data_IF_591530755515
#
_entry.id   IF_591530755515
#
_cell.length_a   1.000
_cell.length_b   1.000
_cell.length_c   1.000
_cell.angle_alpha   90.00
_cell.angle_beta   90.00
_cell.angle_gamma   90.00
#
_symmetry.space_group_name_H-M   'P 1'
#
loop_
_entity.id
_entity.type
_entity.pdbx_description
1 polymer ?
#
# COMPACT_ATOMS: atom_id res chain seq x y z
N UNK A 1 -5.12 -11.63 23.71
CA UNK A 1 -4.70 -11.62 21.92
C UNK A 1 -4.11 -10.42 21.94
N UNK A 2 -2.24 -10.41 22.45
CA UNK A 2 -1.91 -9.17 22.31
C UNK A 2 -1.87 -8.46 20.72
N UNK A 3 -2.21 -8.99 20.28
CA UNK A 3 -2.17 -8.42 18.55
C UNK A 3 -0.87 -8.94 18.21
N UNK A 4 -0.82 -8.82 17.23
CA UNK A 4 0.80 -9.37 16.03
C UNK A 4 1.66 -8.42 15.87
N UNK A 5 3.06 -8.96 15.26
CA UNK A 5 4.33 -8.01 15.36
C UNK A 5 3.97 -6.29 15.12
N UNK A 6 2.98 -5.86 14.35
CA UNK A 6 3.08 -4.79 13.65
C UNK A 6 3.25 -3.50 14.88
N UNK A 7 3.11 -2.49 15.24
CA UNK A 7 3.92 -1.50 15.81
C UNK A 7 3.88 -1.71 17.17
N UNK A 8 5.32 -2.35 17.01
CA UNK A 8 5.70 -2.93 18.62
C UNK A 8 5.83 -1.79 19.63
N UNK A 9 5.81 -0.82 19.24
CA UNK A 9 5.93 0.34 20.28
C UNK A 9 4.17 0.92 20.90
N UNK A 10 3.55 0.08 19.98
CA UNK A 10 2.07 -0.09 20.88
C UNK A 10 1.76 -1.45 21.32
N UNK A 11 2.21 -2.73 21.67
CA UNK A 11 2.71 -3.85 22.15
C UNK A 11 2.45 -4.98 21.37
N UNK A 12 3.03 -4.75 19.94
CA UNK A 12 2.85 -5.57 18.93
C UNK A 12 4.46 -6.61 19.36
N UNK A 13 3.85 -8.23 19.02
CA UNK A 13 4.83 -8.57 19.53
C UNK A 13 4.39 -10.02 18.86
N UNK A 14 5.64 -10.95 18.30
CA UNK A 14 5.97 -12.39 17.80
C UNK A 14 5.42 -13.45 18.69
N UNK A 15 5.52 -13.21 20.14
CA UNK A 15 5.81 -13.81 21.48
C UNK A 15 4.53 -15.03 21.22
N UNK A 16 3.57 -14.95 20.45
CA UNK A 16 2.53 -16.09 20.59
C UNK A 16 3.23 -17.34 19.24
N UNK A 17 3.84 -16.96 18.51
CA UNK A 17 4.03 -17.99 17.38
C UNK A 17 4.86 -19.24 18.22
N UNK A 18 6.10 -17.96 19.13
CA UNK A 18 6.94 -19.16 19.96
C UNK A 18 6.09 -19.94 20.56
N UNK A 19 5.11 -19.55 21.34
CA UNK A 19 4.34 -20.98 21.91
C UNK A 19 3.88 -22.15 20.97
N UNK A 20 3.85 -21.76 19.82
CA UNK A 20 3.30 -22.58 19.00
C UNK A 20 4.08 -23.56 18.09
N UNK A 21 5.31 -23.13 18.64
CA UNK A 21 6.43 -24.16 18.14
C UNK A 21 6.63 -25.55 18.74
N UNK A 22 6.10 -25.71 19.25
CA UNK A 22 5.76 -26.60 19.72
C UNK A 22 3.91 -28.06 19.54
N UNK A 23 3.77 -27.18 19.09
CA UNK A 23 2.38 -27.46 18.07
C UNK A 23 2.39 -27.80 16.41
N UNK A 24 1.97 -28.92 16.22
CA UNK A 24 1.03 -28.94 14.81
C UNK A 24 0.85 -28.08 14.43
N UNK A 25 0.03 -26.58 14.80
CA UNK A 25 -0.66 -25.42 14.21
C UNK A 25 0.47 -24.86 13.07
N UNK A 26 0.21 -24.79 11.90
CA UNK A 26 0.82 -24.70 10.45
C UNK A 26 0.62 -22.93 11.03
N UNK A 27 1.61 -22.13 11.04
CA UNK A 27 1.52 -20.89 10.92
C UNK A 27 1.90 -20.19 9.25
N UNK A 28 1.72 -19.21 8.86
CA UNK A 28 2.23 -18.99 7.09
C UNK A 28 3.31 -17.56 8.01
N UNK A 29 4.69 -17.33 7.27
CA UNK A 29 5.33 -16.45 7.85
C UNK A 29 4.79 -15.27 7.88
N UNK A 30 4.69 -14.12 8.95
CA UNK A 30 4.27 -13.24 9.55
C UNK A 30 5.19 -12.09 8.71
N UNK A 31 4.70 -10.82 7.91
CA UNK A 31 5.37 -10.01 7.55
C UNK A 31 4.31 -8.37 7.68
N UNK A 32 5.15 -7.67 7.65
CA UNK A 32 4.39 -6.41 7.61
C UNK A 32 3.42 -5.93 6.83
N UNK A 33 2.84 -5.02 7.35
CA UNK A 33 1.23 -5.01 5.69
C UNK A 33 0.98 -3.35 6.37
N UNK A 34 0.35 -2.77 5.45
CA UNK A 34 -0.31 -1.33 5.56
C UNK A 34 0.65 -0.46 5.69
N UNK A 35 2.02 -0.50 5.16
CA UNK A 35 2.44 0.04 5.57
C UNK A 35 3.78 1.06 3.93
N UNK A 36 4.38 1.83 4.19
CA UNK A 36 5.30 2.72 3.36
C UNK A 36 6.20 1.52 2.39
N UNK A 37 6.35 2.34 1.25
CA UNK A 37 7.18 1.52 0.07
C UNK A 37 8.41 2.34 -0.45
N UNK A 38 9.47 1.84 -0.05
CA UNK A 38 11.04 2.52 -0.57
C UNK A 38 11.19 2.28 -2.17
N UNK A 39 11.28 3.12 -2.70
CA UNK A 39 11.90 3.89 -4.23
C UNK A 39 13.13 3.32 -3.88
N UNK A 40 13.38 2.91 -5.75
CA UNK A 40 14.74 3.12 -5.84
C UNK A 40 15.22 4.46 -6.59
N UNK A 41 14.21 5.18 -7.16
CA UNK A 41 14.51 6.70 -7.72
C UNK A 41 14.60 7.45 -6.52
N UNK A 42 15.63 8.98 -6.79
CA UNK A 42 15.03 9.82 -5.54
C UNK A 42 14.00 10.84 -5.77
N UNK A 43 13.47 10.40 -4.75
CA UNK A 43 12.11 11.17 -4.46
C UNK A 43 11.69 12.26 -3.75
N UNK A 44 13.26 13.19 -2.84
CA UNK A 44 13.41 14.27 -2.46
C UNK A 44 12.88 15.55 -2.55
N UNK A 45 12.70 16.08 -4.05
CA UNK A 45 11.93 16.88 -4.76
C UNK A 45 10.43 17.02 -4.08
N UNK A 46 9.95 15.73 -4.14
CA UNK A 46 8.98 15.43 -4.43
C UNK A 46 7.81 15.10 -2.64
N UNK A 47 8.88 15.49 -1.58
CA UNK A 47 9.06 15.32 -0.31
C UNK A 47 7.66 16.32 0.32
N UNK A 48 6.98 15.42 0.89
CA UNK A 48 5.73 16.55 1.26
C UNK A 48 4.43 16.22 0.43
N UNK A 49 4.93 16.22 -0.50
CA UNK A 49 3.45 16.44 -1.58
C UNK A 49 2.90 15.31 -1.48
N UNK A 50 1.20 15.59 -1.68
CA UNK A 50 0.52 14.95 -1.65
C UNK A 50 -0.68 15.04 -3.08
N UNK A 51 -0.90 13.80 -3.58
CA UNK A 51 -1.71 14.00 -4.54
C UNK A 51 -3.09 13.33 -4.78
N UNK A 52 -3.97 12.80 -5.26
CA UNK A 52 -5.08 12.10 -5.76
C UNK A 52 -4.56 11.72 -7.05
N UNK A 53 -4.86 10.40 -7.03
CA UNK A 53 -4.50 9.03 -7.93
C UNK A 53 -5.31 8.39 -7.62
N UNK A 54 -4.46 7.22 -9.25
CA UNK A 54 -4.71 5.73 -9.38
C UNK A 54 -3.35 5.45 -9.01
N UNK A 55 -3.47 4.71 -8.23
CA UNK A 55 -1.78 3.64 -8.24
C UNK A 55 -2.19 2.37 -8.53
N UNK A 56 -1.02 2.03 -9.14
CA UNK A 56 -0.98 0.30 -9.62
C UNK A 56 0.35 -0.04 -9.60
N UNK A 57 0.26 -1.45 -8.53
CA UNK A 57 1.14 -2.48 -8.37
C UNK A 57 2.00 -3.46 -10.05
N UNK A 58 2.67 -3.16 -10.46
CA UNK A 58 3.19 -4.10 -11.59
C UNK A 58 4.29 -4.86 -11.47
N UNK A 59 4.29 -6.28 -11.89
CA UNK A 59 5.39 -6.46 -11.92
C UNK A 59 5.63 -7.61 -12.94
N UNK A 60 6.41 -7.65 -13.75
CA UNK A 60 7.37 -8.03 -14.93
C UNK A 60 6.10 -8.46 -15.86
N UNK A 61 5.64 -6.62 -16.22
CA UNK A 61 4.85 -5.91 -16.87
C UNK A 61 3.08 -6.36 -17.04
N UNK A 62 3.23 -6.97 -16.40
CA UNK A 62 1.54 -7.18 -15.51
C UNK A 62 0.90 -6.19 -14.16
N UNK A 63 -0.14 -6.27 -14.62
CA UNK A 63 -0.64 -4.95 -13.25
C UNK A 63 -1.30 -6.14 -12.37
N UNK A 64 -0.88 -6.58 -10.98
CA UNK A 64 -1.11 -7.03 -9.84
C UNK A 64 -2.72 -6.80 -9.20
N UNK A 65 -2.69 -5.19 -9.17
CA UNK A 65 -3.66 -4.28 -8.17
C UNK A 65 -3.84 -3.00 -8.75
N UNK A 66 -4.40 -2.56 -8.07
CA UNK A 66 -5.03 -0.83 -8.36
C UNK A 66 -5.75 -0.22 -7.45
N UNK A 67 -5.28 0.73 -6.39
CA UNK A 67 -5.88 1.47 -5.64
C UNK A 67 -6.02 2.99 -5.69
N UNK A 68 -7.86 3.81 -5.83
CA UNK A 68 -7.43 5.02 -6.15
C UNK A 68 -7.52 5.57 -4.92
N UNK A 69 -6.86 7.19 -4.24
CA UNK A 69 -6.92 7.79 -3.30
C UNK A 69 -5.68 8.39 -3.15
N UNK A 70 -5.03 8.62 -2.29
CA UNK A 70 -4.49 9.42 -1.70
C UNK A 70 -2.95 8.85 -1.78
N UNK A 71 -1.84 9.61 -2.81
CA UNK A 71 -0.43 8.87 -2.40
C UNK A 71 0.08 10.33 -1.68
N UNK A 72 1.12 10.36 -0.95
CA UNK A 72 1.96 10.93 -0.39
C UNK A 72 3.40 10.71 -0.33
N UNK A 73 4.20 11.45 -1.15
CA UNK A 73 5.47 11.46 -1.38
C UNK A 73 6.94 11.78 -0.49
N UNK A 74 7.45 10.73 -0.14
CA UNK A 74 8.30 11.35 1.25
C UNK A 74 9.83 11.05 -0.07
N UNK A 75 11.15 11.85 0.82
CA UNK A 75 12.53 11.45 0.47
C UNK A 75 12.27 9.60 0.40
N UNK A 76 12.70 9.22 -0.94
CA UNK A 76 13.11 7.55 -0.94
C UNK A 76 11.70 7.02 -0.51
N UNK A 77 10.36 7.29 -0.60
CA UNK A 77 9.26 6.54 0.06
C UNK A 77 7.84 6.99 -0.71
N UNK A 78 7.42 6.20 -0.93
CA UNK A 78 6.08 5.91 -1.46
C UNK A 78 4.85 5.59 0.01
N UNK A 79 3.84 6.69 0.20
CA UNK A 79 2.99 6.59 1.60
C UNK A 79 2.11 6.83 0.86
N UNK A 80 0.98 7.07 1.94
CA UNK A 80 -0.70 7.17 1.75
C UNK A 80 -1.37 5.77 1.72
N UNK A 81 -2.74 6.26 1.63
CA UNK A 81 -3.84 4.63 1.75
C UNK A 81 -3.69 3.76 0.60
N UNK A 82 -3.53 4.52 -0.73
CA UNK A 82 -3.72 3.85 -1.43
C UNK A 82 -2.43 2.89 -1.77
N UNK A 83 -1.13 3.98 -1.27
CA UNK A 83 -0.19 2.58 -1.37
C UNK A 83 0.42 1.55 -0.10
N UNK A 84 -0.49 1.93 0.94
CA UNK A 84 -0.54 0.73 2.24
C UNK A 84 -1.83 0.22 1.71
N UNK A 85 -2.25 0.28 0.92
CA UNK A 85 -3.89 -1.38 0.40
C UNK A 85 -2.68 -2.30 -0.60
N UNK A 86 -2.04 -1.73 -1.46
CA UNK A 86 -0.88 -2.15 -2.50
C UNK A 86 -0.01 -3.13 -1.70
N UNK A 87 0.86 -2.34 -0.43
CA UNK A 87 1.94 -2.90 0.38
C UNK A 87 1.82 -3.96 -0.10
N UNK A 88 0.84 -4.84 0.69
CA UNK A 88 0.99 -6.59 1.15
C UNK A 88 1.51 -7.11 -0.19
N UNK A 89 0.70 -7.13 -1.59
CA UNK A 89 1.06 -7.93 -2.49
C UNK A 89 2.88 -7.15 -3.11
N UNK A 90 2.78 -6.00 -2.74
CA UNK A 90 4.24 -5.49 -3.02
C UNK A 90 4.92 -6.06 -2.60
N UNK A 91 4.46 -7.07 -1.31
CA UNK A 91 6.10 -6.94 -0.14
C UNK A 91 6.05 -8.73 -0.40
N UNK A 92 4.76 -9.51 -0.72
CA UNK A 92 5.52 -10.79 -1.38
C UNK A 92 5.91 -10.76 -2.86
N UNK A 93 5.78 -10.14 -3.44
CA UNK A 93 6.66 -10.18 -4.91
C UNK A 93 8.01 -9.88 -4.26
N UNK A 94 8.20 -8.71 -3.32
CA UNK A 94 9.67 -8.56 -2.78
C UNK A 94 10.38 -9.86 -2.34
N UNK A 95 9.47 -10.47 -1.68
CA UNK A 95 10.01 -11.70 -0.98
C UNK A 95 10.24 -12.86 -1.85
N UNK A 96 9.15 -13.02 -2.97
CA UNK A 96 9.99 -13.59 -3.98
C UNK A 96 10.75 -13.49 -4.74
N UNK A 97 11.87 -12.14 -4.15
CA UNK A 97 12.59 -12.10 -5.16
C UNK A 97 12.38 -11.21 -6.53
N UNK A 98 11.36 -10.72 -6.88
CA UNK A 98 11.17 -10.06 -7.72
C UNK A 98 11.16 -8.39 -7.69
N UNK A 99 10.85 -7.68 -8.77
CA UNK A 99 10.98 -6.31 -8.29
C UNK A 99 9.97 -5.64 -8.84
N UNK A 100 8.95 -5.25 -8.46
CA UNK A 100 7.61 -4.71 -8.15
C UNK A 100 8.02 -3.31 -8.62
N UNK A 101 6.84 -2.59 -9.18
CA UNK A 101 6.72 -1.19 -10.02
C UNK A 101 5.83 -0.37 -9.46
N UNK A 102 5.47 0.48 -8.87
CA UNK A 102 4.18 1.47 -8.21
C UNK A 102 4.26 2.60 -9.46
N UNK A 103 3.37 1.99 -10.45
CA UNK A 103 3.41 3.16 -11.62
C UNK A 103 1.87 3.77 -10.84
N UNK A 104 1.92 5.49 -11.17
CA UNK A 104 1.33 6.63 -10.40
C UNK A 104 0.59 6.96 -11.67
N UNK A 105 -0.99 6.97 -11.70
CA UNK A 105 -1.44 8.05 -12.55
C UNK A 105 -2.40 9.07 -12.06
N UNK A 106 -1.30 10.31 -12.02
CA UNK A 106 -1.90 11.66 -11.60
C UNK A 106 -3.61 12.29 -12.69
N UNK A 107 -4.27 12.92 -11.77
CA UNK A 107 -5.21 13.37 -12.60
C UNK A 107 -6.02 12.25 -13.42
N UNK A 108 -6.45 11.05 -12.93
CA UNK A 108 -7.39 9.88 -13.29
C UNK A 108 -8.39 9.93 -14.06
N UNK A 109 -9.21 11.08 -14.06
CA UNK A 109 -10.01 11.76 -14.49
C UNK A 109 -10.24 12.37 -16.20
N UNK A 110 -8.93 12.93 -16.25
CA UNK A 110 -8.84 12.93 -17.52
C UNK A 110 -7.93 11.93 -18.64
N UNK A 111 -8.16 11.18 -19.75
CA UNK A 111 -7.52 10.83 -20.52
C UNK A 111 -5.90 11.08 -21.16
N UNK A 112 -5.43 10.97 -21.77
CA UNK A 112 -4.14 11.24 -22.24
C UNK A 112 -4.43 12.19 -23.32
N UNK A 113 -5.10 12.18 -24.41
CA UNK A 113 -6.12 13.45 -25.11
C UNK A 113 -6.47 14.36 -24.51
N UNK A 114 -7.11 14.45 -23.43
CA UNK A 114 -7.36 15.41 -22.36
C UNK A 114 -6.29 16.05 -22.09
N UNK A 115 -5.17 15.64 -21.21
CA UNK A 115 -4.13 16.22 -20.55
C UNK A 115 -3.10 17.06 -22.07
N UNK A 116 -2.76 15.75 -23.27
CA UNK A 116 -2.29 16.46 -24.45
C UNK A 116 -3.15 17.68 -24.32
N UNK A 117 -4.31 18.06 -25.01
CA UNK A 117 -4.72 19.40 -24.91
C UNK A 117 -5.03 20.55 -24.20
N UNK A 118 -5.16 20.25 -23.15
CA UNK A 118 -4.69 21.15 -21.55
C UNK A 118 -3.31 21.70 -22.00
N UNK A 119 -2.34 20.91 -21.79
CA UNK A 119 -1.04 21.43 -22.21
C UNK A 119 -0.62 21.98 -23.50
N UNK A 120 -0.78 21.13 -24.89
CA UNK A 120 -0.95 22.27 -25.97
C UNK A 120 -2.11 23.88 -25.99
N UNK A 121 -3.07 23.78 -25.39
CA UNK A 121 -4.03 24.79 -25.21
C UNK A 121 -3.40 25.77 -24.16
N UNK A 122 -2.45 25.49 -23.06
CA UNK A 122 -1.50 26.19 -22.05
C UNK A 122 -0.30 26.95 -23.20
N UNK A 123 0.48 26.00 -23.92
CA UNK A 123 1.45 26.50 -24.63
C UNK A 123 1.37 27.76 -24.87
N UNK A 124 0.47 27.30 -25.99
CA UNK A 124 -0.15 28.22 -27.65
C UNK A 124 -0.40 29.57 -27.19
N UNK A 125 -1.60 29.95 -25.99
CA UNK A 125 -2.10 30.82 -25.14
C UNK A 125 -1.00 31.44 -24.25
N UNK A 126 0.39 30.82 -23.86
CA UNK A 126 0.93 31.29 -22.74
C UNK A 126 2.44 31.06 -23.01
N UNK A 127 3.33 31.93 -24.42
CA UNK A 127 4.32 31.42 -24.72
C UNK A 127 5.65 31.78 -23.92
N UNK A 128 5.76 32.69 -23.08
CA UNK A 128 6.23 33.48 -22.02
C UNK A 128 6.44 32.96 -21.22
N UNK A 129 5.64 32.01 -20.41
CA UNK A 129 5.29 31.43 -19.25
C UNK A 129 6.30 30.18 -19.04
N UNK A 130 6.91 30.37 -18.20
CA UNK A 130 7.54 29.40 -16.90
C UNK A 130 7.14 27.86 -17.45
N UNK A 131 7.98 26.55 -17.81
CA UNK A 131 7.25 25.21 -18.29
C UNK A 131 6.96 25.10 -16.66
N UNK A 132 7.08 24.96 -15.71
CA UNK A 132 6.57 24.39 -14.68
C UNK A 132 5.16 25.21 -14.70
N UNK A 133 4.48 26.24 -15.55
CA UNK A 133 3.42 26.66 -15.00
C UNK A 133 2.42 26.09 -15.96
N UNK A 134 2.66 25.11 -16.64
CA UNK A 134 1.95 24.33 -17.45
C UNK A 134 0.78 23.34 -17.04
N UNK A 135 1.74 22.70 -15.75
CA UNK A 135 1.00 22.05 -15.26
C UNK A 135 -0.16 22.75 -13.98
N UNK A 136 0.04 23.48 -14.01
CA UNK A 136 -1.01 24.44 -13.19
C UNK A 136 -2.30 23.97 -13.10
N UNK A 137 -3.01 23.74 -12.33
CA UNK A 137 -4.19 22.93 -12.37
C UNK A 137 -4.46 21.72 -12.74
N UNK A 138 -3.39 20.86 -13.26
CA UNK A 138 -3.30 19.84 -13.41
C UNK A 138 -2.66 19.23 -12.02
N UNK A 139 -1.48 19.30 -11.74
CA UNK A 139 -0.53 18.55 -10.80
C UNK A 139 -0.18 19.56 -9.92
N UNK A 140 0.25 19.39 -8.84
CA UNK A 140 1.17 20.31 -7.68
C UNK A 140 2.51 20.74 -8.64
N UNK A 141 3.19 21.86 -8.04
CA UNK A 141 4.34 22.30 -8.93
C UNK A 141 5.23 21.59 -8.48
N UNK A 142 5.88 21.23 -7.21
CA UNK A 142 6.86 20.21 -6.91
C UNK A 142 6.73 19.02 -8.26
N UNK A 143 5.71 18.16 -8.50
CA UNK A 143 5.27 17.19 -9.35
C UNK A 143 5.87 17.48 -10.83
N UNK A 144 5.10 18.88 -11.03
CA UNK A 144 5.58 19.35 -12.19
C UNK A 144 6.96 19.75 -12.60
N UNK A 145 7.76 19.93 -11.57
CA UNK A 145 8.88 20.18 -11.71
C UNK A 145 9.77 19.08 -11.64
N UNK A 146 9.67 17.88 -10.56
CA UNK A 146 9.60 16.47 -10.53
C UNK A 146 9.92 16.34 -12.47
N UNK A 147 8.74 15.96 -13.36
CA UNK A 147 8.55 15.55 -14.48
C UNK A 147 9.56 16.44 -15.36
N UNK A 148 9.23 18.05 -15.19
CA UNK A 148 10.66 18.51 -16.05
C UNK A 148 11.93 17.87 -15.59
N UNK A 149 12.42 18.02 -14.85
CA UNK A 149 13.74 17.10 -14.19
C UNK A 149 14.40 16.08 -14.69
N UNK A 150 13.34 14.74 -14.40
CA UNK A 150 13.13 13.76 -14.82
C UNK A 150 13.41 13.13 -15.96
N UNK A 151 12.32 14.16 -17.20
CA UNK A 151 12.43 14.57 -18.74
C UNK A 151 13.57 15.22 -19.62
N UNK A 152 14.20 15.95 -18.32
CA UNK A 152 15.73 16.63 -19.06
C UNK A 152 15.48 17.71 -19.79
N UNK A 153 13.91 18.32 -19.60
CA UNK A 153 13.42 19.57 -20.40
C UNK A 153 14.31 20.85 -20.22
N UNK A 154 14.86 20.85 -21.56
CA UNK A 154 16.26 22.38 -21.44
C UNK A 154 15.45 23.60 -21.79
N UNK A 155 13.95 23.13 -22.15
CA UNK A 155 13.15 24.82 -22.45
C UNK A 155 12.81 25.48 -21.04
N UNK A 156 12.98 26.65 -21.16
CA UNK A 156 12.66 27.39 -20.25
C UNK A 156 11.56 28.07 -19.71
N UNK A 157 10.65 28.01 -21.60
CA UNK A 157 9.71 28.63 -21.78
C UNK A 157 8.52 27.55 -22.87
N UNK A 158 7.65 27.87 -21.65
CA UNK A 158 6.26 27.23 -22.68
C UNK A 158 6.16 27.39 -24.53
N UNK A 159 6.80 28.25 -24.90
CA UNK A 159 6.59 28.08 -27.18
C UNK A 159 7.85 27.70 -27.05
N UNK A 160 8.82 26.86 -26.58
CA UNK A 160 9.79 26.19 -26.88
C UNK A 160 9.57 24.93 -26.81
N UNK A 161 8.48 24.33 -26.38
CA UNK A 161 8.07 22.65 -26.14
C UNK A 161 7.87 22.27 -27.42
N UNK A 162 8.61 21.16 -27.92
CA UNK A 162 8.02 20.36 -29.07
C UNK A 162 6.81 19.46 -28.74
N UNK A 163 5.90 19.13 -29.58
CA UNK A 163 4.85 18.29 -29.55
C UNK A 163 5.25 16.83 -29.08
N UNK A 164 6.35 16.26 -29.18
CA UNK A 164 7.10 15.43 -28.92
C UNK A 164 7.31 15.05 -27.32
N UNK A 165 8.43 16.31 -26.80
CA UNK A 165 8.07 16.75 -25.31
C UNK A 165 7.44 16.64 -25.04
N UNK A 166 5.48 17.54 -25.41
CA UNK A 166 4.73 17.45 -24.80
C UNK A 166 4.07 16.14 -24.60
N UNK A 167 3.99 14.89 -25.38
CA UNK A 167 3.52 13.29 -25.55
C UNK A 167 4.10 12.98 -24.57
N UNK A 168 5.88 12.92 -23.90
CA UNK A 168 6.60 12.89 -23.04
C UNK A 168 6.32 13.47 -22.02
N UNK A 169 5.82 14.39 -21.52
CA UNK A 169 5.18 15.07 -20.65
C UNK A 169 3.57 14.46 -19.89
N UNK A 170 3.12 14.16 -20.93
CA UNK A 170 1.48 13.49 -20.42
C UNK A 170 1.91 11.99 -20.31
N UNK A 171 2.79 11.16 -20.42
CA UNK A 171 2.93 9.64 -20.67
C UNK A 171 3.74 9.44 -18.94
N UNK A 172 4.28 10.81 -18.56
CA UNK A 172 5.03 10.64 -16.92
C UNK A 172 3.73 11.12 -15.93
N UNK A 173 2.79 11.77 -16.54
CA UNK A 173 1.46 12.37 -15.67
C UNK A 173 0.64 11.19 -15.51
N UNK A 174 0.44 10.44 -16.70
CA UNK A 174 -0.32 9.17 -16.48
C UNK A 174 0.49 7.94 -16.36
N UNK A 175 1.51 7.63 -16.11
CA UNK A 175 2.16 6.82 -15.66
C UNK A 175 3.96 6.35 -15.46
N UNK A 176 3.34 7.68 -14.07
CA UNK A 176 5.12 7.56 -13.70
C UNK A 176 5.28 6.55 -12.35
N UNK A 177 6.64 6.35 -12.74
CA UNK A 177 7.12 4.74 -12.48
C UNK A 177 8.01 5.00 -11.63
N UNK A 178 7.64 4.29 -10.72
CA UNK A 178 8.69 3.65 -9.20
C UNK A 178 8.91 2.46 -9.09
N UNK A 179 10.23 1.98 -9.12
CA UNK A 179 10.64 0.60 -8.43
C UNK A 179 10.91 0.73 -7.25
N UNK A 180 10.46 -0.75 -6.76
CA UNK A 180 10.60 -0.44 -5.55
C UNK A 180 11.08 -1.59 -4.86
N UNK A 181 12.44 -0.88 -3.88
CA UNK A 181 14.08 -2.11 -3.24
C UNK A 181 13.28 -2.08 -1.90
N UNK A 182 12.14 -1.83 -1.42
CA UNK A 182 11.80 -2.22 0.02
C UNK A 182 10.68 -1.52 0.44
N UNK A 183 10.15 -1.77 1.98
CA UNK A 183 9.38 -1.24 2.37
C UNK A 183 9.21 -1.20 3.64
N UNK A 184 8.89 -0.15 4.64
CA UNK A 184 8.60 0.39 6.12
C UNK A 184 8.31 -1.26 6.76
N UNK A 185 9.22 -1.45 8.18
CA UNK A 185 9.19 -2.44 8.62
C UNK A 185 8.08 -2.43 9.92
N UNK A 186 7.73 -3.70 10.77
CA UNK A 186 6.56 -3.65 11.75
C UNK A 186 6.74 -2.52 12.08
N UNK A 187 8.11 -1.11 12.88
CA UNK A 187 7.82 -0.22 13.06
C UNK A 187 7.11 0.94 12.29
N UNK A 188 6.76 0.60 11.26
CA UNK A 188 6.17 1.28 10.04
C UNK A 188 4.55 0.87 9.93
N UNK A 189 4.46 -0.62 9.96
CA UNK A 189 3.08 -0.97 9.59
C UNK A 189 1.87 -1.10 10.77
N UNK A 190 0.50 -0.82 9.90
CA UNK A 190 -0.42 -0.79 10.63
C UNK A 190 -0.93 -1.74 11.16
N UNK A 191 -0.72 -3.19 9.92
CA UNK A 191 -0.73 -4.67 10.33
C UNK A 191 -0.01 -5.02 9.87
N UNK A 192 -0.52 -6.40 10.02
CA UNK A 192 0.78 -7.99 9.50
C UNK A 192 0.18 -8.20 8.74
N UNK A 193 0.61 -8.98 7.70
CA UNK A 193 0.06 -10.54 6.96
C UNK A 193 0.45 -11.81 7.50
N UNK A 194 0.11 -12.87 7.11
CA UNK A 194 0.50 -13.95 7.88
C UNK A 194 -0.02 -14.37 8.95
N UNK A 195 0.30 -15.26 9.79
CA UNK A 195 -0.40 -16.12 11.17
C UNK A 195 -0.83 -16.87 10.88
N UNK A 196 -1.76 -17.88 11.63
CA UNK A 196 -2.14 -18.84 11.67
C UNK A 196 -3.24 -18.95 10.62
N UNK A 197 -2.97 -20.63 10.12
CA UNK A 197 -3.96 -20.59 8.81
C UNK A 197 -4.83 -21.23 9.48
N UNK A 198 -6.00 -20.29 8.45
CA UNK A 198 -7.16 -20.27 9.06
C UNK A 198 -7.98 -21.85 8.58
N UNK A 199 -7.73 -22.24 7.85
CA UNK A 199 -8.28 -23.70 7.30
C UNK A 199 -8.07 -24.41 8.68
N UNK A 200 -7.28 -24.08 9.79
CA UNK A 200 -7.10 -24.81 11.22
C UNK A 200 -8.18 -24.47 11.79
N UNK A 201 -8.96 -23.34 11.98
CA UNK A 201 -9.99 -22.62 12.82
C UNK A 201 -11.41 -23.26 12.66
N UNK A 202 -11.62 -23.07 13.55
CA UNK A 202 -13.82 -23.71 13.63
C UNK A 202 -13.80 -22.21 13.00
N UNK A 203 -14.46 -21.09 11.94
CA UNK A 203 -15.07 -20.81 11.61
C UNK A 203 -16.28 -19.83 12.68
N UNK A 204 -17.07 -21.22 13.65
CA UNK A 204 -18.34 -20.77 14.18
C UNK A 204 -17.52 -20.47 15.57
N UNK A 205 -16.50 -20.89 16.25
CA UNK A 205 -15.69 -20.58 17.55
C UNK A 205 -14.85 -19.58 17.48
N UNK A 206 -13.64 -19.92 16.55
CA UNK A 206 -12.20 -19.41 16.62
C UNK A 206 -11.33 -20.84 16.91
N UNK A 207 -12.32 -21.35 17.61
CA UNK A 207 -11.07 -22.79 18.00
C UNK A 207 -10.37 -23.47 17.22
N UNK A 208 -9.10 -23.84 17.55
CA UNK A 208 -8.04 -24.24 16.80
C UNK A 208 -8.41 -26.29 16.71
N UNK A 209 -8.40 -26.75 15.57
CA UNK A 209 -8.72 -27.62 15.03
C UNK A 209 -7.73 -28.52 15.93
N UNK A 210 -7.99 -30.07 16.43
CA UNK A 210 -7.22 -30.39 17.44
C UNK A 210 -6.69 -30.13 18.72
N UNK A 211 -6.87 -28.94 19.04
CA UNK A 211 -6.25 -28.38 20.23
C UNK A 211 -7.45 -28.04 21.04
N UNK A 212 -8.16 -28.47 21.70
CA UNK A 212 -9.63 -27.88 22.55
C UNK A 212 -9.02 -27.27 23.73
N UNK A 213 -10.03 -25.62 23.38
CA UNK A 213 -9.67 -24.50 24.88
C UNK A 213 -8.74 -23.83 24.06
N UNK A 214 -8.47 -23.75 23.07
CA UNK A 214 -7.45 -22.97 22.21
C UNK A 214 -7.73 -22.00 21.22
N UNK A 215 -8.33 -21.24 21.27
CA UNK A 215 -9.10 -19.82 20.68
C UNK A 215 -8.18 -19.45 20.10
N UNK A 216 -8.10 -18.86 18.67
CA UNK A 216 -7.55 -17.71 18.27
C UNK A 216 -8.42 -16.54 17.15
N UNK A 217 -8.26 -15.43 17.63
CA UNK A 217 -8.65 -14.12 17.21
C UNK A 217 -8.00 -13.10 16.75
N UNK A 218 -8.54 -12.57 16.11
CA UNK A 218 -7.84 -10.67 15.49
C UNK A 218 -6.86 -11.26 14.24
N UNK A 219 -5.42 -10.42 15.06
CA UNK A 219 -4.53 -10.63 13.52
C UNK A 219 -3.49 -11.29 13.58
N UNK A 220 -3.59 -12.44 14.98
CA UNK A 220 -3.18 -13.99 14.70
C UNK A 220 -3.56 -15.09 13.64
N UNK A 221 -5.06 -14.80 13.39
CA UNK A 221 -5.54 -15.53 11.99
C UNK A 221 -4.77 -14.56 10.75
N UNK A 222 -4.29 -15.77 10.02
CA UNK A 222 -3.92 -15.40 8.44
C UNK A 222 -5.02 -14.77 7.59
N UNK A 223 -5.90 -13.57 8.20
CA UNK A 223 -6.66 -12.57 7.55
C UNK A 223 -6.04 -10.92 7.49
N UNK A 224 -6.00 -10.13 6.93
CA UNK A 224 -5.31 -9.14 6.86
C UNK A 224 -5.96 -8.15 5.33
N UNK A 225 -7.10 -6.91 6.53
CA UNK A 225 -7.85 -6.56 5.10
C UNK A 225 -7.17 -4.86 4.86
N UNK A 226 -7.62 -4.57 3.71
CA UNK A 226 -7.20 -3.07 3.29
C UNK A 226 -7.40 -1.73 4.50
N UNK A 227 -6.96 -1.13 4.87
CA UNK A 227 -7.25 0.51 5.25
C UNK A 227 -8.79 0.60 5.20
N UNK A 228 -9.27 0.76 6.36
CA UNK A 228 -10.57 1.50 6.32
C UNK A 228 -11.33 0.44 7.40
N UNK A 229 -10.86 0.65 8.52
CA UNK A 229 -11.31 -0.30 9.98
C UNK A 229 -11.35 -1.87 9.64
N UNK A 230 -10.71 -2.97 8.64
CA UNK A 230 -11.44 -4.14 8.16
C UNK A 230 -11.11 -5.13 9.46
N UNK A 231 -9.34 -4.41 9.39
CA UNK A 231 -8.85 -5.32 10.70
C UNK A 231 -8.83 -5.09 12.01
N UNK A 232 -9.33 -4.04 12.64
CA UNK A 232 -10.45 -3.62 13.61
C UNK A 232 -11.53 -4.75 13.62
N UNK A 233 -12.62 -4.67 12.97
CA UNK A 233 -13.61 -5.43 12.77
C UNK A 233 -13.60 -7.20 13.00
N UNK A 234 -12.37 -7.38 12.36
CA UNK A 234 -12.28 -8.97 11.98
C UNK A 234 -12.09 -9.01 13.39
N UNK A 235 -10.77 -8.24 14.29
CA UNK A 235 -10.33 -8.85 15.57
C UNK A 235 -11.59 -8.52 16.49
N UNK A 236 -12.64 -7.71 16.21
CA UNK A 236 -13.98 -7.47 17.34
C UNK A 236 -14.45 -8.92 17.19
N UNK A 237 -14.91 -9.16 15.80
CA UNK A 237 -16.28 -9.97 15.63
C UNK A 237 -15.48 -11.30 15.74
N UNK A 238 -13.76 -11.97 15.70
CA UNK A 238 -13.37 -13.20 15.65
C UNK A 238 -13.05 -13.11 17.64
N UNK A 239 -12.83 -12.40 18.12
CA UNK A 239 -12.87 -11.98 19.55
C UNK A 239 -14.55 -12.30 20.59
N UNK A 240 -15.69 -11.71 19.87
CA UNK A 240 -16.84 -11.97 20.44
C UNK A 240 -16.89 -13.69 19.84
N UNK A 241 -16.56 -14.43 18.68
CA UNK A 241 -17.15 -15.69 18.75
C UNK A 241 -16.52 -16.84 19.77
N UNK A 242 -14.58 -16.28 19.67
CA UNK A 242 -14.06 -16.88 20.66
C UNK A 242 -14.40 -16.98 21.98
N UNK A 243 -15.18 -15.28 22.68
CA UNK A 243 -14.96 -15.41 24.18
C UNK A 243 -16.70 -16.41 24.12
N UNK A 244 -17.59 -16.04 23.27
CA UNK A 244 -19.07 -17.13 23.28
C UNK A 244 -18.84 -18.42 23.31
N UNK A 245 -17.87 -19.06 22.38
CA UNK A 245 -17.62 -20.50 22.45
C UNK A 245 -16.67 -20.74 23.94
N UNK A 246 -15.72 -19.90 24.26
CA UNK A 246 -15.25 -20.59 25.63
C UNK A 246 -16.03 -20.37 26.81
N UNK A 247 -17.06 -19.37 27.06
CA UNK A 247 -17.80 -19.01 27.95
C UNK A 247 -18.87 -20.32 27.94
N UNK A 248 -19.44 -21.23 26.46
CA UNK A 248 -20.24 -21.71 26.91
C UNK A 248 -19.54 -23.44 27.36
N UNK A 249 -18.39 -23.73 26.90
CA UNK A 249 -17.73 -24.69 27.10
C UNK A 249 -17.58 -24.69 28.47
N UNK A 250 -17.23 -23.88 28.92
CA UNK A 250 -16.66 -23.57 31.01
C UNK A 250 -17.92 -23.63 31.50
N UNK A 251 -19.12 -23.34 30.83
CA UNK A 251 -20.13 -23.80 31.65
C UNK A 251 -21.05 -25.00 31.60
N UNK A 252 -20.35 -25.36 30.55
CA UNK A 252 -20.88 -27.07 29.92
C UNK A 252 -19.73 -28.36 31.05
N UNK A 253 -18.64 -27.84 31.06
CA UNK A 253 -17.73 -28.43 31.95
C UNK A 253 -18.11 -28.84 33.30
N UNK A 254 -18.57 -27.55 33.62
CA UNK A 254 -19.49 -27.23 35.29
C UNK A 254 -20.38 -28.06 35.68
N UNK A 255 -21.34 -28.69 34.73
CA UNK A 255 -22.79 -29.04 34.67
C UNK A 255 -22.45 -30.63 34.66
N UNK A 256 -20.95 -31.53 34.45
CA UNK A 256 -20.45 -32.81 34.51
C UNK A 256 -19.80 -33.10 35.59
#
# INVERSE_FOLDING_TARGET
APGSAAAPKLGGTESVYRLLENTDIRTIAPHPALCRLKTREDTSDLAGVRARCRVSLLCDGDVYDSESGEIQFADGWLSGIAVFNLSMQCIDLLNDGRTPVVEVTLVPEMDEDDVLGYLRKFRDSNPDRRLEAMSNGLVNEKIARFIINRLELKSVTAARLTDEELDRMVFEIKHMRFEISGHGGYDESQAACGGIDTRQLRPDSMEADGYKGLYVAGEYADVTGKCGGYNIMWAVMTGMRAGEAAGKRLTHDKNK
#
